data_IF_324521920234
#
_entry.id   IF_324521920234
#
_cell.length_a   1.000
_cell.length_b   1.000
_cell.length_c   1.000
_cell.angle_alpha   90.00
_cell.angle_beta   90.00
_cell.angle_gamma   90.00
#
_symmetry.space_group_name_H-M   'P 1'
#
loop_
_entity.id
_entity.type
_entity.pdbx_description
1 polymer ?
#
# COMPACT_ATOMS: atom_id res chain seq x y z
N UNK A 1 -48.03 -54.84 5.98
CA UNK A 1 -46.68 -55.12 5.39
C UNK A 1 -46.41 -53.68 4.91
N UNK A 2 -45.06 -52.80 5.25
CA UNK A 2 -44.71 -51.67 4.56
C UNK A 2 -43.87 -51.01 5.54
N UNK A 3 -42.42 -51.32 5.54
CA UNK A 3 -41.46 -50.97 6.16
C UNK A 3 -41.14 -49.15 6.47
N UNK A 4 -40.69 -48.76 7.51
CA UNK A 4 -40.08 -47.20 7.83
C UNK A 4 -38.36 -47.65 7.17
N UNK A 5 -38.46 -46.47 5.33
CA UNK A 5 -36.90 -46.34 5.47
C UNK A 5 -36.57 -44.69 5.88
N UNK A 6 -35.75 -44.11 6.97
CA UNK A 6 -35.04 -42.88 7.01
C UNK A 6 -34.13 -43.34 6.72
N UNK A 7 -34.09 -42.07 5.33
CA UNK A 7 -32.45 -42.07 5.09
C UNK A 7 -31.64 -40.43 5.52
N UNK A 8 -31.18 -40.95 6.79
CA UNK A 8 -29.86 -39.52 7.09
C UNK A 8 -29.18 -39.57 6.11
N UNK A 9 -28.70 -38.59 5.19
CA UNK A 9 -27.68 -38.49 4.47
C UNK A 9 -26.62 -37.36 5.13
N UNK A 10 -26.05 -38.24 5.99
CA UNK A 10 -24.81 -37.60 6.85
C UNK A 10 -24.03 -37.04 5.79
N UNK A 11 -24.09 -35.15 5.83
CA UNK A 11 -22.54 -34.46 4.84
C UNK A 11 -21.74 -34.83 5.82
N UNK A 12 -20.61 -35.32 5.69
CA UNK A 12 -19.29 -35.63 6.56
C UNK A 12 -18.38 -34.28 5.90
N UNK A 13 -18.97 -33.14 5.83
CA UNK A 13 -17.92 -32.18 5.70
C UNK A 13 -16.57 -32.18 6.45
N UNK A 14 -15.65 -32.86 5.80
CA UNK A 14 -14.48 -32.58 6.41
C UNK A 14 -14.22 -31.51 6.74
N UNK A 15 -13.82 -31.28 7.99
CA UNK A 15 -13.36 -30.01 8.28
C UNK A 15 -11.76 -29.29 8.62
N UNK A 16 -11.06 -30.44 7.40
CA UNK A 16 -9.57 -29.85 7.64
C UNK A 16 -9.31 -29.75 6.29
N UNK A 17 -9.77 -28.12 6.46
CA UNK A 17 -9.34 -27.02 5.02
C UNK A 17 -7.90 -27.57 4.60
N UNK A 18 -7.85 -27.50 3.37
CA UNK A 18 -6.35 -27.78 3.21
C UNK A 18 -5.23 -26.49 3.77
N UNK A 19 -4.33 -26.78 4.35
CA UNK A 19 -3.56 -26.07 4.70
C UNK A 19 -3.11 -25.93 3.46
N UNK A 20 -2.72 -23.86 3.36
CA UNK A 20 -1.99 -23.66 1.74
C UNK A 20 -0.56 -22.99 2.46
N UNK A 21 -0.03 -23.99 1.48
CA UNK A 21 1.72 -23.89 2.24
C UNK A 21 2.02 -22.13 1.63
N UNK A 22 2.59 -21.40 2.66
CA UNK A 22 2.96 -19.80 2.41
C UNK A 22 4.15 -19.98 1.20
N UNK A 23 3.63 -19.53 0.40
CA UNK A 23 4.66 -18.50 -0.61
C UNK A 23 6.16 -18.31 -0.02
N UNK A 24 6.98 -19.07 -0.19
CA UNK A 24 8.74 -18.51 0.23
C UNK A 24 9.40 -17.95 -1.16
N UNK A 25 9.03 -17.98 -2.46
CA UNK A 25 9.10 -17.45 -4.07
C UNK A 25 7.91 -16.94 -4.76
N UNK A 26 8.30 -15.82 -5.38
CA UNK A 26 6.79 -15.50 -5.93
C UNK A 26 6.67 -16.12 -7.27
N UNK A 27 5.45 -17.12 -7.63
CA UNK A 27 4.92 -17.76 -8.81
C UNK A 27 3.99 -16.79 -9.74
N UNK A 28 4.06 -16.90 -11.09
CA UNK A 28 3.50 -16.57 -11.79
C UNK A 28 2.07 -15.28 -11.58
N UNK A 29 1.16 -15.99 -10.74
CA UNK A 29 -0.15 -15.80 -10.40
C UNK A 29 0.59 -14.65 -9.30
N UNK A 30 1.14 -14.73 -8.39
CA UNK A 30 1.42 -13.57 -7.38
C UNK A 30 1.86 -12.33 -8.41
N UNK A 31 3.07 -12.82 -8.89
CA UNK A 31 3.61 -11.87 -9.89
C UNK A 31 2.63 -10.81 -10.65
N UNK A 32 1.69 -11.78 -11.33
CA UNK A 32 0.18 -10.84 -12.18
C UNK A 32 -0.55 -10.32 -10.63
N UNK A 33 -0.47 -10.14 -10.10
CA UNK A 33 -1.02 -9.47 -8.95
C UNK A 33 -0.37 -8.24 -8.63
N UNK A 34 0.89 -8.67 -8.54
CA UNK A 34 1.73 -7.26 -8.08
C UNK A 34 1.88 -6.06 -9.29
N UNK A 35 1.96 -7.07 -10.40
CA UNK A 35 1.72 -6.01 -11.74
C UNK A 35 0.66 -5.23 -12.10
N UNK A 36 -0.88 -6.12 -11.42
CA UNK A 36 -1.79 -5.17 -11.34
C UNK A 36 -2.23 -3.98 -10.51
N UNK A 37 -1.14 -4.14 -9.24
CA UNK A 37 -1.42 -2.46 -8.74
C UNK A 37 0.02 -1.79 -8.59
N UNK A 38 0.99 -2.20 -9.10
CA UNK A 38 2.07 -1.28 -9.44
C UNK A 38 2.41 -0.33 -9.96
N UNK A 39 1.21 -0.36 -11.36
CA UNK A 39 1.62 0.59 -12.18
C UNK A 39 0.68 1.58 -11.05
N UNK A 40 -0.58 2.15 -10.94
CA UNK A 40 -1.10 2.50 -9.80
C UNK A 40 -0.64 3.10 -8.86
N UNK A 41 0.17 2.57 -8.01
CA UNK A 41 1.49 2.78 -7.08
C UNK A 41 2.59 3.87 -7.66
N UNK A 42 3.27 3.54 -8.82
CA UNK A 42 4.14 3.90 -9.45
C UNK A 42 3.67 5.35 -9.96
N UNK A 43 2.51 5.46 -10.50
CA UNK A 43 1.54 6.90 -11.30
C UNK A 43 1.70 7.95 -10.15
N UNK A 44 1.78 7.51 -8.63
CA UNK A 44 1.19 8.34 -7.63
C UNK A 44 2.84 8.94 -7.64
N UNK A 45 3.60 7.65 -7.00
CA UNK A 45 5.42 8.34 -7.27
C UNK A 45 6.06 9.73 -8.49
N UNK A 46 5.90 9.00 -9.26
CA UNK A 46 5.85 9.70 -10.64
C UNK A 46 5.50 11.92 -10.19
N UNK A 47 4.01 11.71 -9.46
CA UNK A 47 4.29 12.78 -9.25
C UNK A 47 4.52 13.54 -7.86
N UNK A 48 5.36 12.88 -7.21
CA UNK A 48 5.67 13.75 -6.41
C UNK A 48 6.32 14.62 -6.54
N UNK A 49 7.40 15.16 -7.55
CA UNK A 49 7.96 15.89 -7.67
C UNK A 49 6.82 17.21 -8.08
N UNK A 50 6.03 17.11 -8.34
CA UNK A 50 4.90 18.29 -8.15
C UNK A 50 4.85 18.83 -6.67
N UNK A 51 4.71 18.06 -5.72
CA UNK A 51 5.01 18.57 -4.48
C UNK A 51 5.92 19.63 -4.36
N UNK A 52 6.94 18.83 -4.10
CA UNK A 52 8.08 19.66 -4.35
C UNK A 52 8.15 21.37 -5.01
N UNK A 53 7.87 21.26 -6.41
CA UNK A 53 7.82 22.19 -7.00
C UNK A 53 6.51 23.51 -6.06
N UNK A 54 5.45 23.05 -5.59
CA UNK A 54 4.51 23.68 -4.42
C UNK A 54 5.26 23.88 -3.62
N UNK A 55 6.44 23.04 -2.81
CA UNK A 55 6.84 23.74 -1.83
C UNK A 55 7.78 24.66 -1.72
N UNK A 56 8.51 24.49 -2.63
CA UNK A 56 9.25 25.79 -3.38
C UNK A 56 8.78 27.04 -4.13
N UNK A 57 7.93 27.24 -4.01
CA UNK A 57 7.00 28.23 -4.85
C UNK A 57 6.34 28.96 -3.27
N UNK A 58 5.96 28.21 -2.01
CA UNK A 58 5.52 28.72 -0.96
C UNK A 58 3.76 28.56 -1.19
N UNK A 59 3.76 27.51 -2.41
CA UNK A 59 2.17 27.39 -2.62
C UNK A 59 1.56 26.22 -1.88
N UNK A 60 1.31 26.74 -0.41
CA UNK A 60 0.63 26.06 0.67
C UNK A 60 -0.89 25.01 0.38
N UNK A 61 -1.71 25.81 -0.48
CA UNK A 61 -2.92 25.53 -0.89
C UNK A 61 -2.91 24.70 -2.19
N UNK A 62 -1.92 24.13 -2.83
CA UNK A 62 -1.52 23.09 -3.56
C UNK A 62 -0.54 22.22 -3.14
N UNK A 63 0.18 22.28 -1.83
CA UNK A 63 0.50 21.16 -1.17
C UNK A 63 -0.19 20.41 -0.17
N UNK A 64 -1.76 21.21 0.05
CA UNK A 64 -2.66 20.66 0.87
C UNK A 64 -3.64 19.87 -0.09
N UNK A 65 -3.54 20.81 -1.12
CA UNK A 65 -5.14 19.61 -2.08
C UNK A 65 -4.16 18.70 -2.59
N UNK A 66 -2.74 18.60 -2.73
CA UNK A 66 -2.14 17.47 -3.53
C UNK A 66 -2.46 16.22 -2.60
N UNK A 67 -2.16 16.66 -0.74
CA UNK A 67 -1.94 15.65 -0.05
C UNK A 67 -3.38 15.35 0.25
N UNK A 68 -4.39 15.58 0.03
CA UNK A 68 -5.38 15.27 0.39
C UNK A 68 -6.50 14.67 -1.11
N UNK A 69 -6.02 15.47 -2.30
CA UNK A 69 -6.44 14.88 -3.27
C UNK A 69 -5.73 13.63 -4.43
N UNK A 70 -4.71 13.54 -4.74
CA UNK A 70 -4.13 12.38 -5.44
C UNK A 70 -3.75 11.22 -4.75
N UNK A 71 -3.00 12.27 -2.91
CA UNK A 71 -2.60 11.03 -2.32
C UNK A 71 -3.87 10.87 -1.48
N UNK A 72 -4.89 10.94 -1.64
CA UNK A 72 -5.94 10.28 -0.62
C UNK A 72 -6.34 8.49 -0.97
N UNK A 73 -6.01 8.35 -2.19
CA UNK A 73 -6.07 6.76 -2.42
C UNK A 73 -4.57 6.12 -2.07
N UNK A 74 -3.18 6.66 -1.72
CA UNK A 74 -2.27 6.05 -1.76
C UNK A 74 -2.18 4.66 -0.83
N UNK A 75 -2.87 5.96 0.76
CA UNK A 75 -2.94 4.26 1.53
C UNK A 75 -3.60 3.01 1.31
N UNK A 76 -4.58 3.17 0.61
CA UNK A 76 -5.39 1.65 -0.14
C UNK A 76 -4.40 1.09 -0.99
N UNK A 77 -3.83 1.86 -1.95
CA UNK A 77 -3.16 1.49 -2.98
C UNK A 77 -1.32 0.37 -2.55
N UNK A 78 -1.08 1.27 -1.19
CA UNK A 78 0.14 1.09 -0.88
C UNK A 78 0.07 -0.61 0.57
N UNK A 79 -1.30 -0.74 1.02
CA UNK A 79 -1.90 -1.68 1.43
C UNK A 79 -2.10 -2.86 0.87
N UNK A 80 -2.53 -2.54 -0.27
CA UNK A 80 -2.95 -3.58 -1.44
C UNK A 80 -1.74 -4.43 -1.76
N UNK A 81 -1.07 -3.46 -2.45
CA UNK A 81 0.64 -3.88 -2.67
C UNK A 81 1.10 -5.12 -1.81
N UNK A 82 1.38 -4.22 -0.58
CA UNK A 82 1.99 -4.87 0.46
C UNK A 82 1.47 -6.14 0.66
N UNK A 83 0.03 -6.48 0.99
CA UNK A 83 -0.71 -7.72 0.90
C UNK A 83 -0.26 -8.97 0.13
N UNK A 84 0.14 -8.02 -1.45
CA UNK A 84 0.91 -8.80 -2.42
C UNK A 84 2.26 -9.81 -2.54
N UNK A 85 2.68 -9.08 -1.68
CA UNK A 85 4.61 -9.56 -1.11
C UNK A 85 4.33 -10.56 -0.58
N UNK A 86 5.59 -11.58 -0.52
CA UNK A 86 5.79 -12.47 0.45
C UNK A 86 5.90 -11.65 2.01
N UNK A 87 5.14 -13.17 2.54
CA UNK A 87 5.44 -12.78 3.80
C UNK A 87 6.46 -12.18 4.48
N UNK A 88 7.83 -12.89 4.20
CA UNK A 88 8.73 -11.93 4.64
C UNK A 88 9.20 -10.66 4.35
N UNK A 89 8.27 -9.67 3.98
CA UNK A 89 8.39 -8.45 3.27
C UNK A 89 7.48 -7.57 3.49
N UNK A 90 6.49 -8.23 3.94
CA UNK A 90 4.68 -7.26 4.25
C UNK A 90 5.10 -6.06 5.36
N UNK A 91 5.60 -6.69 6.31
CA UNK A 91 5.66 -6.04 7.66
C UNK A 91 6.55 -5.19 7.47
N UNK A 92 7.34 -4.94 6.72
CA UNK A 92 8.60 -4.23 6.25
C UNK A 92 7.82 -2.94 5.52
N UNK A 93 7.09 -3.64 4.35
CA UNK A 93 5.95 -2.55 3.46
C UNK A 93 5.02 -1.54 3.95
N UNK A 94 4.31 -2.83 4.89
CA UNK A 94 3.42 -1.80 6.10
C UNK A 94 3.92 -0.94 6.46
N UNK A 95 5.29 -1.46 7.45
CA UNK A 95 5.86 -0.18 8.23
C UNK A 95 6.39 1.03 7.03
N UNK A 96 6.91 0.81 6.04
CA UNK A 96 7.62 1.84 5.12
C UNK A 96 5.58 2.70 4.55
N UNK A 97 4.57 2.21 3.95
CA UNK A 97 4.10 2.69 4.01
C UNK A 97 3.57 3.41 4.87
N UNK A 98 3.26 3.03 6.10
CA UNK A 98 2.91 3.88 7.33
C UNK A 98 4.03 5.45 7.52
N UNK A 99 5.18 5.19 7.97
CA UNK A 99 5.95 5.96 7.86
C UNK A 99 6.05 6.96 6.71
N UNK A 100 5.72 6.95 5.59
CA UNK A 100 5.09 7.23 4.63
C UNK A 100 3.83 8.66 4.54
N UNK A 101 2.64 8.03 5.35
CA UNK A 101 1.98 8.60 5.86
C UNK A 101 1.76 9.69 6.64
N UNK A 102 3.00 9.18 7.91
CA UNK A 102 3.39 10.09 8.97
C UNK A 102 3.97 11.44 8.60
N UNK A 103 4.90 11.11 7.21
CA UNK A 103 5.61 12.19 6.89
C UNK A 103 4.38 13.06 5.87
N UNK A 104 3.66 12.71 5.20
CA UNK A 104 2.49 13.36 4.70
C UNK A 104 1.63 14.30 5.62
N UNK A 105 1.87 13.44 6.32
CA UNK A 105 0.43 14.81 7.75
C UNK A 105 1.35 15.45 8.18
N UNK A 106 2.38 15.35 8.62
CA UNK A 106 3.38 16.59 8.66
C UNK A 106 3.83 17.16 7.99
N UNK A 107 3.98 16.70 6.48
CA UNK A 107 4.12 18.10 5.40
C UNK A 107 2.80 18.66 5.68
N UNK A 108 1.60 18.24 5.44
CA UNK A 108 0.25 19.27 5.71
C UNK A 108 0.07 19.67 7.14
N UNK A 109 0.35 19.83 7.87
CA UNK A 109 0.43 20.67 9.24
C UNK A 109 1.61 21.52 9.28
N UNK A 110 3.51 21.45 8.64
CA UNK A 110 4.18 22.33 8.35
C UNK A 110 3.30 23.46 6.73
N UNK A 111 2.62 22.77 6.13
CA UNK A 111 2.48 23.96 5.04
C UNK A 111 1.14 24.52 5.43
N UNK A 112 0.10 24.21 6.68
CA UNK A 112 -0.84 24.54 7.37
C UNK A 112 -0.46 25.87 8.42
N UNK A 113 1.14 25.59 8.50
CA UNK A 113 1.56 26.51 9.16
C UNK A 113 2.63 27.38 8.66
N UNK A 114 2.79 27.46 7.06
CA UNK A 114 4.33 27.96 6.22
C UNK A 114 5.19 27.58 6.09
N UNK A 115 5.62 26.67 7.01
CA UNK A 115 7.26 26.11 7.60
C UNK A 115 7.67 25.75 6.48
N UNK A 116 7.85 26.54 5.70
CA UNK A 116 9.30 26.25 3.82
C UNK A 116 10.13 24.70 4.87
N UNK A 117 10.99 25.02 5.52
CA UNK A 117 12.06 24.08 5.83
C UNK A 117 11.47 22.78 6.04
N UNK A 118 10.71 22.80 7.50
CA UNK A 118 10.08 21.46 7.92
C UNK A 118 8.96 20.73 6.94
N UNK A 119 8.65 21.52 6.05
CA UNK A 119 7.79 21.09 4.78
C UNK A 119 8.66 20.31 3.62
N UNK A 120 10.30 21.18 3.09
CA UNK A 120 10.99 20.67 2.39
C UNK A 120 11.48 19.23 3.23
N UNK A 121 11.39 19.02 4.58
CA UNK A 121 12.60 18.03 5.26
C UNK A 121 11.46 16.69 4.88
N UNK A 122 9.92 17.07 5.48
CA UNK A 122 9.06 15.98 5.66
C UNK A 122 8.74 15.37 4.10
N UNK A 123 8.74 16.34 3.16
CA UNK A 123 8.90 15.77 1.54
C UNK A 123 9.61 14.81 1.30
N UNK A 124 11.15 15.17 1.80
CA UNK A 124 12.11 14.33 1.62
C UNK A 124 12.35 13.05 1.85
N UNK A 125 11.52 12.94 3.67
CA UNK A 125 11.50 11.56 4.55
C UNK A 125 10.14 10.67 3.43
N UNK A 126 9.47 11.47 3.13
CA UNK A 126 8.39 10.79 2.39
C UNK A 126 8.65 10.38 1.16
N UNK A 127 9.43 11.03 0.55
CA UNK A 127 10.59 10.59 -0.81
C UNK A 127 10.70 9.37 -0.74
N UNK A 128 11.46 9.11 0.52
CA UNK A 128 12.77 7.96 0.98
C UNK A 128 12.00 6.49 1.17
N UNK A 129 10.78 6.92 2.16
CA UNK A 129 9.67 5.95 2.31
C UNK A 129 9.61 5.36 1.39
N UNK A 130 8.94 6.06 0.45
CA UNK A 130 8.07 5.61 -0.74
C UNK A 130 9.39 4.91 -1.49
N UNK A 131 10.31 5.58 -1.75
CA UNK A 131 11.58 5.19 -2.50
C UNK A 131 11.76 3.36 -2.28
N UNK A 132 12.07 3.73 -0.74
CA UNK A 132 12.14 2.01 -0.01
C UNK A 132 10.91 1.25 -0.28
N UNK A 133 9.87 1.49 -0.22
CA UNK A 133 9.28 0.89 -0.53
C UNK A 133 8.63 0.07 -1.74
N UNK A 134 9.14 0.70 -2.60
CA UNK A 134 9.23 0.41 -3.89
C UNK A 134 10.19 -0.56 -4.30
N UNK A 135 11.50 -0.40 -3.48
CA UNK A 135 12.51 -1.36 -3.65
C UNK A 135 12.55 -2.91 -3.14
N UNK A 136 10.79 -3.07 -2.21
CA UNK A 136 10.83 -4.51 -1.76
C UNK A 136 9.50 -5.27 -2.78
N UNK A 137 8.97 -4.32 -4.00
CA UNK A 137 8.38 -4.16 -5.25
C UNK A 137 9.09 -5.77 -6.46
N UNK A 138 9.08 -6.48 -6.26
CA UNK A 138 10.03 -7.34 -7.04
C UNK A 138 9.88 -6.90 -8.74
N UNK A 139 11.03 -6.83 -9.36
CA UNK A 139 10.96 -6.11 -11.18
C UNK A 139 11.06 -7.20 -11.84
N UNK A 140 9.46 -7.50 -11.93
CA UNK A 140 9.09 -8.57 -13.71
C UNK A 140 10.27 -8.40 -14.61
#
# INVERSE_FOLDING_TARGET
MGILLAIVATCLVACGGPSAKIPTTYTPEILQQIDLYTPGVVSLRDRFPELEGYIQAKDWVNVQSFIHGPMGELRARLGRLSNQLLVKDQDQAKSLAKELFVHLERLDEAAANNQQVIAGQEYRNALDDFDAFLNLVPTV
#
